data_IF_365466427689
#
_entry.id   IF_365466427689
#
_cell.length_a   1.000
_cell.length_b   1.000
_cell.length_c   1.000
_cell.angle_alpha   90.00
_cell.angle_beta   90.00
_cell.angle_gamma   90.00
#
_symmetry.space_group_name_H-M   'P 1'
#
loop_
_entity.id
_entity.type
_entity.pdbx_description
1 polymer ?
#
# COMPACT_ATOMS: atom_id res chain seq x y z
N UNK A 1 -27.70 -7.53 -7.03
CA UNK A 1 -27.46 -6.67 -5.89
C UNK A 1 -26.27 -5.53 -5.87
N UNK A 2 -26.49 -4.31 -6.41
CA UNK A 2 -25.45 -3.17 -6.38
C UNK A 2 -24.72 -3.40 -4.80
N UNK A 3 -23.83 -3.11 -3.78
CA UNK A 3 -23.41 -3.09 -2.89
C UNK A 3 -22.79 -1.82 -3.39
N UNK A 4 -22.94 -0.58 -2.65
CA UNK A 4 -22.57 0.87 -2.91
C UNK A 4 -20.86 0.62 -2.53
N UNK A 5 -19.95 1.11 -3.36
CA UNK A 5 -18.56 1.42 -3.28
C UNK A 5 -17.38 1.75 -2.13
N UNK A 6 -18.67 2.29 -1.19
CA UNK A 6 -18.22 2.78 0.47
C UNK A 6 -18.24 1.77 1.18
N UNK A 7 -19.32 0.93 1.15
CA UNK A 7 -19.11 -0.42 2.11
C UNK A 7 -18.57 -1.47 1.75
N UNK A 8 -17.70 -1.14 0.33
CA UNK A 8 -16.31 -2.66 0.34
C UNK A 8 -15.56 -2.26 1.07
N UNK A 9 -15.11 -0.90 0.71
CA UNK A 9 -13.84 -0.11 1.87
C UNK A 9 -13.80 -0.56 3.32
N UNK A 10 -14.88 -0.08 3.43
CA UNK A 10 -15.47 -0.30 5.41
C UNK A 10 -15.38 -1.66 5.27
N UNK A 11 -15.74 -2.56 4.76
CA UNK A 11 -15.81 -4.31 5.16
C UNK A 11 -14.80 -4.84 4.78
N UNK A 12 -13.78 -4.63 3.87
CA UNK A 12 -12.42 -4.82 3.62
C UNK A 12 -11.33 -4.84 4.96
N UNK A 13 -11.13 -3.64 5.47
CA UNK A 13 -10.58 -3.24 6.40
C UNK A 13 -10.92 -3.57 7.68
N UNK A 14 -11.87 -3.30 7.97
CA UNK A 14 -12.42 -3.87 9.42
C UNK A 14 -12.60 -5.31 9.54
N UNK A 15 -12.53 -6.03 8.36
CA UNK A 15 -12.07 -7.23 8.86
C UNK A 15 -10.59 -7.76 9.39
N UNK A 16 -9.51 -6.38 9.06
CA UNK A 16 -8.05 -6.97 9.49
C UNK A 16 -7.91 -6.58 11.06
N UNK A 17 -8.94 -6.04 11.53
CA UNK A 17 -8.25 -5.62 13.00
C UNK A 17 -8.90 -6.84 13.92
N UNK A 18 -10.33 -7.41 13.61
CA UNK A 18 -10.57 -8.34 14.41
C UNK A 18 -9.70 -9.59 15.37
N UNK A 19 -8.70 -9.43 14.61
CA UNK A 19 -7.51 -10.74 15.28
C UNK A 19 -6.49 -10.01 16.36
N UNK A 20 -7.49 -9.30 17.09
CA UNK A 20 -7.24 -9.62 18.85
C UNK A 20 -5.79 -9.24 19.28
N UNK A 21 -5.02 -8.17 19.03
CA UNK A 21 -3.47 -7.76 19.40
C UNK A 21 -4.13 -5.93 19.23
N UNK A 22 -5.02 -5.70 18.47
CA UNK A 22 -4.62 -4.07 18.19
C UNK A 22 -5.78 -3.34 19.70
N UNK A 23 -6.49 -4.01 20.66
CA UNK A 23 -7.28 -3.67 21.32
C UNK A 23 -6.65 -2.86 23.00
N UNK A 24 -5.49 -2.65 22.38
CA UNK A 24 -4.54 -1.78 23.63
C UNK A 24 -3.96 -0.86 23.12
N UNK A 25 -3.29 -0.91 22.29
CA UNK A 25 -2.85 0.40 21.63
C UNK A 25 -3.50 1.42 20.96
N UNK A 26 -4.63 1.34 20.50
CA UNK A 26 -5.66 2.74 19.49
C UNK A 26 -6.25 3.36 20.51
N UNK A 27 -5.97 3.32 21.84
CA UNK A 27 -7.14 4.35 22.99
C UNK A 27 -6.19 5.65 23.21
N UNK A 28 -4.87 5.70 22.37
CA UNK A 28 -4.52 7.10 23.18
C UNK A 28 -3.40 7.59 21.68
N UNK A 29 -4.00 7.84 20.69
CA UNK A 29 -3.02 8.26 19.53
C UNK A 29 -3.81 9.48 19.72
N UNK A 30 -3.63 10.57 19.10
CA UNK A 30 -4.13 11.87 18.71
C UNK A 30 -4.77 11.91 17.68
N UNK A 31 -5.50 12.47 17.21
CA UNK A 31 -6.11 12.73 15.42
C UNK A 31 -4.85 13.23 14.60
N UNK A 32 -4.35 12.89 14.43
CA UNK A 32 -3.23 12.61 13.53
C UNK A 32 -3.36 12.03 12.01
N UNK A 33 -2.84 12.25 11.15
CA UNK A 33 -2.60 11.94 9.78
C UNK A 33 -1.92 10.94 9.75
N UNK A 34 -1.22 10.09 8.68
CA UNK A 34 -0.39 9.26 8.46
C UNK A 34 0.71 9.79 8.42
N UNK A 35 1.71 9.80 9.86
CA UNK A 35 3.37 10.44 9.80
C UNK A 35 4.30 9.26 9.36
N UNK A 36 4.91 9.17 8.46
CA UNK A 36 5.24 8.72 7.29
C UNK A 36 6.54 8.35 7.99
N UNK A 37 7.37 7.01 8.67
CA UNK A 37 8.55 7.18 9.23
C UNK A 37 9.53 6.32 7.88
N UNK A 38 10.85 6.59 8.64
CA UNK A 38 12.01 5.25 7.22
C UNK A 38 11.67 4.32 7.20
N UNK A 39 11.46 3.33 8.22
CA UNK A 39 10.17 2.31 8.32
C UNK A 39 9.39 2.19 7.19
N UNK A 40 8.66 2.85 7.09
CA UNK A 40 7.29 3.21 6.00
C UNK A 40 7.73 3.14 4.54
N UNK A 41 8.68 4.06 4.44
CA UNK A 41 9.38 4.36 3.19
C UNK A 41 10.26 3.20 2.64
N UNK A 42 11.16 2.21 3.50
CA UNK A 42 11.37 0.58 3.18
C UNK A 42 10.62 0.07 2.96
N UNK A 43 9.46 -0.06 3.64
CA UNK A 43 8.09 -0.85 3.41
C UNK A 43 7.54 -0.95 1.82
N UNK A 44 7.19 0.55 1.71
CA UNK A 44 6.60 0.64 0.56
C UNK A 44 7.49 0.18 -0.54
N UNK A 45 8.62 0.82 -0.70
CA UNK A 45 9.53 0.49 -1.87
C UNK A 45 9.92 -1.19 -1.91
N UNK A 46 9.52 -2.40 -1.04
CA UNK A 46 9.60 -3.62 -0.74
C UNK A 46 8.78 -4.13 -1.22
N UNK A 47 7.50 -3.57 -1.47
CA UNK A 47 6.00 -3.63 -2.21
C UNK A 47 6.05 -3.38 -3.15
N UNK A 48 6.31 -2.23 -3.34
CA UNK A 48 6.83 -1.68 -4.88
C UNK A 48 7.56 -2.89 -5.86
N UNK A 49 8.43 -3.37 -5.36
CA UNK A 49 9.45 -4.10 -5.97
C UNK A 49 8.42 -5.66 -6.12
N UNK A 50 8.05 -6.07 -5.57
CA UNK A 50 7.28 -7.21 -4.89
C UNK A 50 5.92 -6.74 -6.28
N UNK A 51 5.37 -5.89 -6.06
CA UNK A 51 3.76 -5.86 -6.80
C UNK A 51 4.15 -5.41 -8.40
N UNK A 52 4.95 -3.90 -8.94
CA UNK A 52 5.47 -3.67 -9.77
C UNK A 52 6.37 -4.26 -10.83
N UNK A 53 6.99 -5.32 -10.11
CA UNK A 53 8.05 -6.16 -10.73
C UNK A 53 9.58 -5.13 -10.56
N UNK A 54 10.66 -5.89 -11.19
CA UNK A 54 11.97 -5.78 -10.25
C UNK A 54 12.35 -4.35 -10.65
N UNK A 55 12.01 -3.46 -9.94
CA UNK A 55 12.31 -2.13 -10.34
C UNK A 55 13.96 -1.29 -9.72
N UNK A 56 14.24 -0.58 -10.57
CA UNK A 56 15.74 -0.36 -9.52
C UNK A 56 15.25 0.68 -8.60
N UNK A 57 16.41 0.28 -7.05
CA UNK A 57 16.17 0.74 -5.56
C UNK A 57 16.02 2.35 -5.96
N UNK A 58 16.49 2.68 -6.87
CA UNK A 58 16.05 4.52 -7.24
C UNK A 58 14.63 4.66 -7.11
N UNK A 59 14.13 4.07 -8.48
CA UNK A 59 12.93 4.52 -8.62
C UNK A 59 11.46 3.87 -7.55
N UNK A 60 12.27 2.55 -6.75
CA UNK A 60 11.18 2.02 -6.05
C UNK A 60 11.25 2.94 -4.85
N UNK A 61 12.09 3.77 -4.77
CA UNK A 61 12.09 4.79 -3.38
C UNK A 61 11.85 6.12 -3.75
N UNK A 62 11.38 6.53 -4.68
CA UNK A 62 11.00 7.61 -5.39
C UNK A 62 9.48 7.61 -5.75
N UNK A 63 9.20 6.03 -5.95
CA UNK A 63 7.80 5.50 -5.94
C UNK A 63 7.03 5.98 -4.76
N UNK A 64 8.20 5.52 -2.76
CA UNK A 64 7.81 5.59 -2.17
C UNK A 64 7.25 6.76 -1.58
N UNK A 65 7.68 7.88 -1.99
CA UNK A 65 7.25 8.86 -1.90
C UNK A 65 5.96 9.20 -2.91
N UNK A 66 5.82 9.31 -4.12
CA UNK A 66 4.37 9.40 -4.43
C UNK A 66 3.46 8.54 -3.80
N UNK A 67 3.96 7.32 -3.27
CA UNK A 67 2.63 6.64 -2.48
C UNK A 67 2.20 7.22 -1.11
N UNK A 68 3.01 7.70 -0.34
CA UNK A 68 3.31 8.99 1.05
C UNK A 68 1.99 9.98 0.63
N UNK A 69 2.43 10.64 -0.59
CA UNK A 69 1.69 11.66 -1.09
C UNK A 69 0.57 11.61 -1.66
N UNK A 70 0.08 10.63 -1.86
CA UNK A 70 -1.32 9.74 -2.26
C UNK A 70 -1.70 9.47 -1.03
N UNK A 71 -1.31 8.80 -0.20
CA UNK A 71 -1.79 8.66 1.56
C UNK A 71 -2.35 9.69 2.32
N UNK A 72 -1.34 10.51 2.14
CA UNK A 72 -1.39 12.26 2.57
C UNK A 72 -3.12 12.94 2.03
N UNK A 73 -3.45 12.67 0.38
CA UNK A 73 -4.42 12.85 0.45
C UNK A 73 -5.76 12.04 0.65
N UNK A 74 -5.50 11.10 1.10
CA UNK A 74 -6.88 10.19 1.91
C UNK A 74 -7.84 11.03 2.88
N UNK A 75 -8.84 10.52 3.05
CA UNK A 75 -9.80 10.58 4.62
C UNK A 75 -9.15 10.10 5.70
N UNK A 76 -8.98 11.02 7.05
CA UNK A 76 -7.80 10.45 7.70
C UNK A 76 -8.46 9.00 8.63
N UNK A 77 -9.80 8.50 8.23
CA UNK A 77 -10.06 7.02 8.72
C UNK A 77 -8.94 6.42 7.82
N UNK A 78 -9.17 6.91 6.67
CA UNK A 78 -8.23 5.48 5.58
C UNK A 78 -6.23 5.57 6.33
N UNK A 79 -6.14 6.80 6.34
CA UNK A 79 -5.17 7.26 7.07
C UNK A 79 -4.56 6.05 7.91
N UNK A 80 -5.70 6.26 9.25
CA UNK A 80 -5.10 5.39 10.19
C UNK A 80 -5.35 4.05 10.13
N UNK A 81 -5.98 3.42 9.00
CA UNK A 81 -6.54 2.11 8.93
C UNK A 81 -5.12 1.79 8.29
N UNK A 82 -4.58 2.91 7.12
CA UNK A 82 -3.44 2.32 6.65
C UNK A 82 -2.02 2.46 7.50
N UNK A 83 -2.08 3.43 8.71
CA UNK A 83 -1.49 3.19 9.74
C UNK A 83 -1.24 2.23 10.75
N UNK A 84 -2.49 1.56 11.00
CA UNK A 84 -2.24 -0.12 11.60
C UNK A 84 -1.82 -1.20 10.68
N UNK A 85 -2.36 -1.17 9.49
CA UNK A 85 -1.82 -2.41 8.57
C UNK A 85 -0.06 -2.13 8.30
N UNK A 86 0.19 -1.03 8.56
CA UNK A 86 1.57 -0.71 7.97
C UNK A 86 2.70 -0.73 9.38
N UNK A 87 2.12 -0.78 10.64
CA UNK A 87 2.31 -0.87 12.22
C UNK A 87 2.50 -2.61 11.95
N UNK A 88 1.52 -3.34 11.62
CA UNK A 88 1.34 -4.74 11.71
C UNK A 88 2.39 -5.43 10.64
N UNK A 89 2.38 -4.95 9.75
CA UNK A 89 3.84 -4.87 8.68
C UNK A 89 4.89 -5.17 9.32
N UNK A 90 5.23 -3.95 9.90
CA UNK A 90 6.59 -4.24 10.31
C UNK A 90 7.36 -5.03 11.42
N UNK A 91 6.20 -5.68 12.36
CA UNK A 91 6.16 -6.38 13.26
C UNK A 91 6.85 -7.61 12.76
N UNK A 92 7.92 -7.92 13.16
CA UNK A 92 8.71 -9.03 12.77
C UNK A 92 7.66 -10.81 13.02
N UNK A 93 6.74 -10.58 14.31
CA UNK A 93 6.24 -12.02 14.19
C UNK A 93 4.74 -11.89 13.50
N UNK A 94 4.33 -10.69 12.96
CA UNK A 94 3.43 -10.81 12.21
C UNK A 94 4.05 -11.11 10.64
N UNK A 95 4.87 -10.45 10.16
CA UNK A 95 5.31 -10.49 9.17
C UNK A 95 5.75 -11.62 8.65
N UNK A 96 6.53 -12.65 9.39
CA UNK A 96 6.66 -14.10 9.32
C UNK A 96 5.38 -14.75 8.83
N UNK A 97 4.53 -14.15 10.32
CA UNK A 97 2.81 -15.23 9.92
C UNK A 97 2.32 -14.88 8.75
N UNK A 98 2.52 -13.85 8.20
CA UNK A 98 1.87 -13.25 6.67
C UNK A 98 2.87 -13.40 5.31
N UNK A 99 3.80 -14.83 6.34
CA UNK A 99 4.93 -15.52 4.24
C UNK A 99 5.50 -14.64 4.41
N UNK A 100 6.33 -14.00 5.08
CA UNK A 100 7.89 -12.97 5.11
C UNK A 100 8.89 -12.93 5.82
N UNK A 101 9.59 -14.57 5.16
CA UNK A 101 10.57 -14.44 7.11
C UNK A 101 11.90 -13.06 7.05
N UNK A 102 12.08 -12.83 6.19
CA UNK A 102 13.88 -11.63 5.95
C UNK A 102 12.94 -10.12 6.29
N UNK A 103 13.50 -9.48 6.99
CA UNK A 103 13.07 -7.76 6.98
C UNK A 103 12.77 -7.43 5.62
N UNK A 104 12.30 -6.16 5.53
CA UNK A 104 11.68 -5.25 4.44
C UNK A 104 12.76 -5.02 4.02
N UNK A 105 13.55 -4.49 4.63
CA UNK A 105 15.51 -3.94 3.82
C UNK A 105 15.65 -5.23 2.96
N UNK A 106 15.51 -6.23 3.73
CA UNK A 106 16.58 -7.51 3.21
C UNK A 106 15.78 -8.88 2.36
N UNK A 107 14.40 -8.19 2.07
CA UNK A 107 13.33 -9.01 1.20
C UNK A 107 13.58 -8.76 -0.14
N UNK A 108 13.86 -10.21 -1.05
CA UNK A 108 14.20 -9.50 -2.52
C UNK A 108 12.33 -9.88 -2.80
N UNK A 109 12.67 -8.68 -4.30
CA UNK A 109 11.05 -8.38 -4.96
C UNK A 109 10.36 -10.02 -5.32
N UNK A 110 10.95 -10.78 -5.44
CA UNK A 110 10.70 -12.56 -5.87
C UNK A 110 9.74 -12.85 -4.51
N UNK A 111 10.85 -12.72 -3.16
CA UNK A 111 9.89 -13.11 -2.03
C UNK A 111 8.57 -12.43 -1.79
N UNK A 112 9.02 -10.87 -1.85
CA UNK A 112 7.70 -10.15 -1.66
C UNK A 112 6.59 -10.40 -3.03
N UNK A 113 7.15 -10.86 -3.97
CA UNK A 113 5.81 -10.82 -4.67
C UNK A 113 5.11 -12.43 -4.17
N UNK A 114 5.74 -13.40 -4.16
CA UNK A 114 5.25 -14.86 -3.51
C UNK A 114 4.44 -14.73 -2.24
N UNK A 115 4.52 -13.51 -1.46
CA UNK A 115 3.91 -13.30 -0.23
C UNK A 115 2.71 -12.74 -0.44
N UNK A 116 2.66 -11.92 -1.34
CA UNK A 116 1.56 -10.74 -2.25
C UNK A 116 0.71 -11.76 -3.01
N UNK A 117 1.14 -12.78 -3.65
CA UNK A 117 0.32 -13.77 -4.40
C UNK A 117 -0.50 -14.77 -3.44
N UNK A 118 0.33 -15.13 -2.46
CA UNK A 118 -0.31 -16.12 -1.18
C UNK A 118 -1.79 -15.21 -0.96
N UNK A 119 -1.59 -14.01 -0.45
CA UNK A 119 -2.44 -13.12 -0.13
C UNK A 119 -4.04 -13.17 -0.97
N UNK A 120 -3.67 -12.68 -2.36
CA UNK A 120 -4.38 -12.48 -3.33
C UNK A 120 -5.12 -14.08 -3.55
N UNK A 121 -4.74 -15.06 -3.15
CA UNK A 121 -5.63 -16.08 -3.22
C UNK A 121 -5.90 -16.65 -2.37
N UNK A 122 -5.77 -16.37 -1.01
CA UNK A 122 -6.00 -16.56 0.16
C UNK A 122 -7.55 -17.31 0.64
N UNK A 123 -7.69 -18.18 1.41
CA UNK A 123 -9.28 -18.43 1.69
C UNK A 123 -9.90 -17.10 2.31
N UNK A 124 -8.88 -16.55 3.42
CA UNK A 124 -9.18 -15.42 4.27
C UNK A 124 -9.42 -14.26 3.22
N UNK A 125 -10.63 -13.49 3.57
CA UNK A 125 -11.10 -12.29 3.18
C UNK A 125 -9.93 -11.11 3.58
N UNK A 126 -9.54 -11.21 4.39
CA UNK A 126 -9.10 -10.45 5.60
C UNK A 126 -6.99 -9.91 4.70
N UNK A 127 -7.08 -10.79 3.84
CA UNK A 127 -6.01 -11.16 3.14
C UNK A 127 -5.73 -10.75 1.72
N UNK A 128 -7.11 -10.91 1.29
CA UNK A 128 -7.45 -10.63 -0.50
C UNK A 128 -7.92 -9.30 -0.19
N UNK A 129 -8.13 -8.43 0.63
CA UNK A 129 -8.45 -6.68 0.77
C UNK A 129 -7.02 -6.43 1.21
N UNK A 130 -6.56 -6.83 1.80
CA UNK A 130 -5.27 -5.98 2.29
C UNK A 130 -4.36 -5.71 0.93
N UNK A 131 -4.43 -7.19 0.26
CA UNK A 131 -3.93 -7.47 -1.19
C UNK A 131 -4.34 -6.02 -1.98
N UNK A 132 -5.68 -6.42 -1.97
CA UNK A 132 -6.34 -5.49 -3.16
C UNK A 132 -6.39 -3.62 -2.79
N UNK A 133 -6.15 -3.50 -1.42
CA UNK A 133 -6.11 -2.19 -1.02
C UNK A 133 -4.62 -2.00 -1.45
N UNK A 134 -3.66 -2.73 -1.14
CA UNK A 134 -2.04 -2.34 -1.64
C UNK A 134 -1.99 -1.90 -2.98
N UNK A 135 -2.48 -3.27 -3.80
CA UNK A 135 -2.49 -2.73 -5.34
C UNK A 135 -3.23 -1.52 -5.91
N UNK A 136 -4.40 -1.52 -5.38
CA UNK A 136 -4.52 0.36 -5.93
C UNK A 136 -4.31 1.07 -5.45
N UNK A 137 -3.84 1.46 -4.12
CA UNK A 137 -2.84 2.23 -3.61
C UNK A 137 -1.87 2.70 -4.14
N UNK A 138 -0.72 1.59 -4.42
CA UNK A 138 0.86 1.70 -5.55
C UNK A 138 0.47 1.82 -6.99
N UNK A 139 -0.40 1.20 -7.34
CA UNK A 139 -0.77 1.55 -9.17
C UNK A 139 -1.09 2.41 -9.10
N UNK A 140 -1.95 3.09 -8.44
CA UNK A 140 -2.80 4.43 -8.31
C UNK A 140 -1.28 5.19 -8.53
N UNK A 141 -0.39 5.17 -7.25
CA UNK A 141 0.23 6.29 -7.28
C UNK A 141 1.33 6.06 -8.19
N UNK A 142 1.78 5.14 -8.93
CA UNK A 142 2.52 4.27 -10.31
C UNK A 142 2.30 5.10 -11.48
N UNK A 143 0.66 5.06 -11.58
CA UNK A 143 0.78 5.91 -13.10
C UNK A 143 -0.11 7.03 -13.01
N UNK A 144 -0.19 7.75 -11.43
CA UNK A 144 -0.45 8.86 -11.63
C UNK A 144 0.92 10.25 -11.68
N UNK A 145 2.33 9.16 -11.77
CA UNK A 145 3.67 9.61 -11.97
C UNK A 145 3.19 9.68 -13.66
N UNK A 146 3.97 11.16 -13.98
CA UNK A 146 4.67 11.37 -15.33
C UNK A 146 5.47 10.42 -15.96
N UNK A 147 6.38 10.11 -14.87
CA UNK A 147 8.00 9.52 -15.28
C UNK A 147 7.34 7.81 -15.93
N UNK A 148 6.52 7.49 -15.11
CA UNK A 148 5.78 5.68 -15.44
C UNK A 148 5.30 6.12 -16.92
N UNK A 149 5.04 6.56 -16.97
CA UNK A 149 4.11 6.73 -18.76
C UNK A 149 5.82 6.75 -19.59
N UNK A 150 6.60 7.12 -19.66
CA UNK A 150 7.89 6.76 -20.87
C UNK A 150 7.55 5.24 -21.18
N UNK A 151 7.65 4.39 -20.00
CA UNK A 151 8.06 2.78 -19.99
C UNK A 151 6.86 2.28 -20.96
N UNK A 152 5.83 2.68 -20.94
CA UNK A 152 4.42 2.22 -21.32
C UNK A 152 4.29 3.02 -22.51
N UNK A 153 4.95 3.55 -23.14
CA UNK A 153 4.98 4.50 -24.58
C UNK A 153 3.82 5.32 -24.23
N UNK A 154 2.26 5.55 -23.45
CA UNK A 154 1.88 6.57 -23.06
C UNK A 154 2.40 8.08 -23.32
N UNK A 155 1.99 8.99 -23.70
CA UNK A 155 1.87 10.50 -23.62
C UNK A 155 1.10 10.97 -23.64
N UNK A 156 0.46 12.59 -23.04
CA UNK A 156 -1.03 12.86 -22.59
C UNK A 156 -1.19 14.00 -23.94
N UNK A 157 -2.32 13.49 -24.60
CA UNK A 157 -2.82 13.82 -26.03
C UNK A 157 -2.33 15.73 -25.26
N UNK A 158 -2.24 16.32 -26.80
CA UNK A 158 -1.66 18.01 -26.52
C UNK A 158 -2.93 18.51 -26.54
N UNK A 159 -4.11 18.12 -26.52
CA UNK A 159 -5.99 18.61 -26.12
C UNK A 159 -5.81 18.92 -25.26
N UNK A 160 -5.04 18.05 -24.32
CA UNK A 160 -5.24 18.08 -22.39
C UNK A 160 -4.15 18.26 -21.95
N UNK A 161 -2.72 18.79 -22.46
CA UNK A 161 -1.38 19.37 -22.03
C UNK A 161 -1.75 20.74 -21.68
N UNK A 162 -3.00 21.27 -22.45
CA UNK A 162 -3.29 22.96 -21.60
C UNK A 162 -4.04 22.90 -20.46
N UNK A 163 -4.76 22.05 -19.87
CA UNK A 163 -5.67 22.36 -19.23
C UNK A 163 -5.30 21.26 -17.88
N UNK A 164 -4.00 20.56 -17.13
CA UNK A 164 -3.52 20.75 -16.19
C UNK A 164 -2.52 21.63 -15.66
N UNK A 165 -2.14 22.53 -16.12
CA UNK A 165 -1.35 23.46 -15.74
C UNK A 165 -1.69 24.60 -14.95
N UNK A 166 -3.18 24.86 -14.50
CA UNK A 166 -4.04 25.82 -13.87
C UNK A 166 -3.67 25.25 -12.36
#
# INVERSE_FOLDING_TARGET
MNLPRRQFIKTGLVGALALGVAGKLAASRPASGFAASAADRQLIAALSQGMLGKLPASAAIAHAEHVLTAIAGLPLASQRELRELFDLLQQPVARRLLGLSPGWQQATADEVAAMLQRWRFSRLLLLRSAYQGLHSLLYAAWYGDAHSWVGIGYALPASIKGYIHE
#
